data_IF_817977381635
#
_entry.id   IF_817977381635
#
_cell.length_a   1.000
_cell.length_b   1.000
_cell.length_c   1.000
_cell.angle_alpha   90.00
_cell.angle_beta   90.00
_cell.angle_gamma   90.00
#
_symmetry.space_group_name_H-M   'P 1'
#
loop_
_entity.id
_entity.type
_entity.pdbx_description
1 polymer ?
#
# COMPACT_ATOMS: atom_id res chain seq x y z
N UNK A 1 0.89 7.81 -28.02
CA UNK A 1 2.22 6.81 -28.11
C UNK A 1 2.01 5.97 -27.44
N UNK A 2 1.88 4.97 -27.90
CA UNK A 2 1.09 3.69 -27.46
C UNK A 2 2.82 3.29 -26.72
N UNK A 3 2.49 2.31 -25.60
CA UNK A 3 3.08 1.56 -24.64
C UNK A 3 3.14 0.03 -25.51
N UNK A 4 4.22 -0.38 -26.68
CA UNK A 4 4.16 -1.42 -26.89
C UNK A 4 4.47 -2.19 -25.64
N UNK A 5 4.09 -3.42 -25.28
CA UNK A 5 4.16 -4.73 -24.65
C UNK A 5 5.35 -5.18 -25.19
N UNK A 6 6.55 -5.35 -24.69
CA UNK A 6 7.70 -6.20 -24.71
C UNK A 6 7.13 -7.93 -24.74
N UNK A 7 6.62 -8.78 -25.95
CA UNK A 7 6.37 -9.69 -25.02
C UNK A 7 7.72 -11.05 -26.17
N UNK A 8 8.50 -10.91 -24.25
CA UNK A 8 9.40 -12.17 -24.34
C UNK A 8 8.74 -13.39 -25.14
N UNK A 9 9.52 -14.19 -26.19
CA UNK A 9 9.14 -15.01 -26.84
C UNK A 9 9.27 -16.07 -25.44
N UNK A 10 8.37 -16.57 -25.28
CA UNK A 10 8.57 -17.76 -23.72
C UNK A 10 8.57 -18.69 -24.95
N UNK A 11 9.96 -19.22 -25.15
CA UNK A 11 10.25 -20.77 -25.46
C UNK A 11 9.28 -21.53 -23.95
N UNK A 12 8.57 -22.22 -25.02
CA UNK A 12 7.87 -23.56 -24.08
C UNK A 12 9.24 -24.35 -23.61
N UNK A 13 8.96 -24.25 -21.80
CA UNK A 13 9.86 -24.85 -20.55
C UNK A 13 9.77 -26.63 -21.36
N UNK A 14 10.81 -26.97 -21.33
CA UNK A 14 11.22 -28.67 -21.50
C UNK A 14 10.24 -29.14 -20.66
N UNK A 15 9.52 -30.46 -21.46
CA UNK A 15 9.17 -31.21 -20.46
C UNK A 15 10.19 -31.73 -18.98
N UNK A 16 9.29 -31.78 -17.67
CA UNK A 16 10.07 -32.09 -16.41
C UNK A 16 10.49 -33.56 -16.62
N UNK A 17 12.04 -34.19 -16.04
CA UNK A 17 12.36 -35.41 -15.95
C UNK A 17 11.58 -36.02 -14.96
N UNK A 18 11.96 -37.39 -14.66
CA UNK A 18 11.38 -37.84 -13.85
C UNK A 18 12.13 -37.37 -12.08
N UNK A 19 13.27 -36.72 -12.27
CA UNK A 19 13.90 -36.30 -11.06
C UNK A 19 12.99 -35.26 -10.39
N UNK A 20 12.98 -34.07 -11.71
CA UNK A 20 12.05 -33.06 -11.41
C UNK A 20 10.59 -33.59 -10.70
N UNK A 21 9.97 -34.36 -11.54
CA UNK A 21 8.68 -35.01 -11.01
C UNK A 21 8.63 -35.36 -9.93
N UNK A 22 10.00 -35.69 -9.15
CA UNK A 22 9.94 -36.37 -7.85
C UNK A 22 10.23 -35.59 -6.76
N UNK A 23 10.97 -34.51 -7.44
CA UNK A 23 11.42 -33.34 -6.15
C UNK A 23 10.13 -32.68 -6.14
N UNK A 24 9.30 -32.16 -7.21
CA UNK A 24 7.91 -32.14 -7.24
C UNK A 24 6.67 -32.35 -6.07
N UNK A 25 6.38 -33.81 -6.31
CA UNK A 25 6.08 -34.61 -5.59
C UNK A 25 6.47 -34.27 -3.84
N UNK A 26 7.80 -34.38 -3.22
CA UNK A 26 8.41 -34.08 -2.53
C UNK A 26 8.22 -32.71 -1.65
N UNK A 27 8.69 -31.83 -2.19
CA UNK A 27 7.88 -30.50 -2.43
C UNK A 27 6.61 -30.42 -2.15
N UNK A 28 5.10 -31.10 -2.83
CA UNK A 28 3.94 -31.20 -2.33
C UNK A 28 3.73 -32.18 -0.52
N UNK A 29 4.56 -32.97 -0.69
CA UNK A 29 4.38 -33.19 0.64
C UNK A 29 5.19 -32.84 2.10
N UNK A 30 5.23 -31.33 1.61
CA UNK A 30 5.77 -30.31 2.75
C UNK A 30 7.46 -30.90 3.67
N UNK A 31 8.35 -31.42 2.09
CA UNK A 31 9.75 -31.54 2.68
C UNK A 31 10.36 -30.20 2.68
N UNK A 32 11.74 -29.90 3.28
CA UNK A 32 12.74 -29.06 3.00
C UNK A 32 13.80 -29.65 1.48
N UNK A 33 14.56 -29.12 0.85
CA UNK A 33 15.37 -29.36 -0.16
C UNK A 33 16.65 -30.03 0.51
N UNK A 34 16.71 -30.14 2.02
CA UNK A 34 18.06 -30.51 2.71
C UNK A 34 17.28 -32.32 2.64
N UNK A 35 15.78 -32.80 3.22
CA UNK A 35 14.98 -33.37 3.68
C UNK A 35 14.89 -34.41 1.68
N UNK A 36 14.61 -33.46 0.86
CA UNK A 36 14.52 -33.95 -0.72
C UNK A 36 16.04 -34.64 -0.93
N UNK A 37 17.03 -34.07 -0.64
CA UNK A 37 18.08 -34.43 -1.49
C UNK A 37 18.85 -35.86 -0.77
N UNK A 38 18.12 -36.17 0.81
CA UNK A 38 18.41 -37.20 1.63
C UNK A 38 17.29 -38.50 0.83
N UNK A 39 16.50 -37.78 0.72
CA UNK A 39 15.47 -39.02 0.29
C UNK A 39 15.15 -39.80 -1.00
N UNK A 40 15.82 -38.78 -1.93
CA UNK A 40 15.81 -39.45 -2.93
C UNK A 40 17.91 -39.75 -3.19
N UNK A 41 18.19 -39.61 -2.53
CA UNK A 41 19.55 -40.08 -2.62
C UNK A 41 20.55 -38.94 -3.45
N UNK A 42 20.28 -37.78 -3.97
CA UNK A 42 21.83 -36.71 -4.38
C UNK A 42 22.11 -36.14 -3.76
N UNK A 43 22.69 -34.90 -4.72
CA UNK A 43 23.39 -33.66 -4.13
C UNK A 43 21.87 -32.23 -3.73
N UNK A 44 22.29 -31.57 -2.91
CA UNK A 44 21.54 -30.69 -2.67
C UNK A 44 21.49 -29.52 -3.84
N UNK A 45 22.40 -29.21 -4.71
CA UNK A 45 22.67 -28.52 -5.95
C UNK A 45 21.68 -29.54 -7.00
N UNK A 46 21.46 -30.81 -7.48
CA UNK A 46 21.01 -31.39 -7.91
C UNK A 46 19.51 -31.13 -7.70
N UNK A 47 18.88 -31.07 -6.82
CA UNK A 47 17.72 -30.12 -6.43
C UNK A 47 17.00 -29.28 -6.37
N UNK A 48 18.32 -28.31 -6.50
CA UNK A 48 18.36 -27.25 -6.73
C UNK A 48 17.93 -26.74 -8.60
N UNK A 49 18.82 -27.62 -8.96
CA UNK A 49 18.57 -27.76 -10.61
C UNK A 49 16.96 -28.09 -11.18
N UNK A 50 16.77 -29.05 -10.57
CA UNK A 50 15.34 -29.50 -10.46
C UNK A 50 14.01 -28.01 -10.41
N UNK A 51 14.52 -26.94 -9.59
CA UNK A 51 14.04 -25.95 -8.95
C UNK A 51 13.15 -25.51 -10.32
N UNK A 52 14.44 -24.73 -11.23
CA UNK A 52 14.40 -24.27 -13.00
C UNK A 52 13.79 -24.70 -13.46
N UNK A 53 13.14 -25.97 -13.25
CA UNK A 53 12.38 -26.47 -14.24
C UNK A 53 11.07 -26.54 -14.17
N UNK A 54 10.52 -26.52 -13.15
CA UNK A 54 9.43 -26.50 -11.94
C UNK A 54 8.65 -25.39 -12.03
N UNK A 55 7.45 -25.43 -12.26
CA UNK A 55 6.22 -24.25 -12.26
C UNK A 55 6.33 -24.05 -10.49
N UNK A 56 6.95 -23.43 -9.69
CA UNK A 56 7.11 -22.90 -8.42
C UNK A 56 5.83 -21.83 -8.06
N UNK A 57 5.68 -20.99 -9.11
CA UNK A 57 4.52 -20.35 -8.53
C UNK A 57 3.21 -20.74 -9.17
N UNK A 58 3.42 -22.21 -9.45
CA UNK A 58 1.98 -22.48 -9.31
C UNK A 58 1.61 -23.64 -8.86
N UNK A 59 2.81 -23.88 -8.21
CA UNK A 59 2.71 -24.89 -7.11
C UNK A 59 2.46 -24.27 -5.67
N UNK A 60 3.00 -23.07 -5.57
CA UNK A 60 2.67 -22.39 -4.37
C UNK A 60 1.62 -21.72 -4.34
N UNK A 61 0.54 -21.59 -5.43
CA UNK A 61 -1.00 -21.20 -6.12
C UNK A 61 -1.92 -22.50 -4.97
N UNK A 62 -1.51 -23.60 -5.66
CA UNK A 62 -2.05 -24.92 -5.39
C UNK A 62 -2.45 -24.60 -3.63
N UNK A 63 -1.35 -24.32 -2.75
CA UNK A 63 -1.41 -24.34 -1.65
C UNK A 63 -2.38 -23.63 -0.74
N UNK A 64 -3.39 -24.37 -0.50
CA UNK A 64 -4.41 -23.32 0.40
C UNK A 64 -4.23 -22.27 0.80
N UNK A 65 -4.87 -21.06 0.27
CA UNK A 65 -5.21 -19.81 0.95
C UNK A 65 -4.38 -19.09 -0.10
N UNK A 66 -4.00 -19.14 -1.56
CA UNK A 66 -3.53 -18.49 -2.34
C UNK A 66 -4.58 -18.14 -3.48
N UNK A 67 -5.92 -19.07 -3.60
CA UNK A 67 -6.69 -19.14 -4.26
C UNK A 67 -7.07 -17.55 -4.54
N UNK A 68 -7.22 -16.81 -5.59
CA UNK A 68 -7.90 -15.46 -5.93
C UNK A 68 -7.29 -14.67 -5.80
N UNK A 69 -5.27 -14.64 -5.22
CA UNK A 69 -4.93 -13.42 -5.46
C UNK A 69 -4.09 -12.74 -6.72
N UNK A 70 -4.68 -12.01 -7.11
CA UNK A 70 -4.26 -11.30 -8.22
C UNK A 70 -3.18 -10.84 -8.91
N UNK A 71 -2.05 -11.40 -8.11
CA UNK A 71 -0.63 -10.77 -8.33
C UNK A 71 -0.23 -12.74 -7.24
N UNK A 72 0.26 -13.53 -8.68
CA UNK A 72 0.48 -14.99 -7.72
C UNK A 72 2.40 -14.21 -7.24
N UNK A 73 3.12 -14.87 -6.36
CA UNK A 73 4.46 -14.66 -6.17
C UNK A 73 5.05 -15.32 -7.37
N UNK A 74 5.96 -14.75 -7.83
CA UNK A 74 7.24 -14.86 -8.96
C UNK A 74 7.66 -15.95 -8.65
N UNK A 75 8.37 -16.33 -9.50
CA UNK A 75 9.47 -17.53 -9.53
C UNK A 75 10.63 -17.52 -8.69
N UNK A 76 11.65 -16.02 -8.73
CA UNK A 76 12.52 -16.12 -8.13
C UNK A 76 12.18 -16.04 -6.54
N UNK A 77 11.12 -15.06 -6.20
CA UNK A 77 10.59 -15.14 -4.92
C UNK A 77 10.67 -16.47 -4.11
N UNK A 78 9.49 -17.17 -4.81
CA UNK A 78 9.24 -18.73 -4.67
C UNK A 78 10.73 -19.76 -4.46
N UNK A 79 11.66 -19.12 -5.21
CA UNK A 79 13.03 -19.92 -5.27
C UNK A 79 13.55 -19.90 -4.15
N UNK A 80 14.27 -18.39 -3.57
CA UNK A 80 14.41 -17.88 -2.55
C UNK A 80 14.13 -18.24 -1.44
N UNK A 81 12.69 -17.92 -1.12
CA UNK A 81 12.12 -18.83 0.32
C UNK A 81 12.22 -20.39 0.49
N UNK A 82 12.11 -21.45 -0.78
CA UNK A 82 12.53 -22.69 -0.48
C UNK A 82 14.00 -23.17 -0.40
N UNK A 83 14.87 -22.37 -1.28
CA UNK A 83 16.28 -22.40 -1.45
C UNK A 83 17.04 -21.93 -0.40
N UNK A 84 16.57 -20.52 -0.17
CA UNK A 84 17.61 -19.72 0.72
C UNK A 84 17.25 -19.42 1.95
N UNK A 85 15.97 -19.50 2.29
CA UNK A 85 14.96 -19.04 3.58
C UNK A 85 15.07 -20.70 4.06
N UNK A 86 15.28 -22.08 3.32
CA UNK A 86 15.12 -23.23 3.84
C UNK A 86 13.67 -23.40 3.83
N UNK A 87 12.74 -23.02 3.91
CA UNK A 87 11.43 -23.23 4.01
C UNK A 87 10.39 -24.62 3.57
N UNK A 88 9.59 -24.67 3.98
CA UNK A 88 8.88 -26.09 3.63
C UNK A 88 7.87 -25.17 2.31
N UNK A 89 6.93 -26.05 1.71
CA UNK A 89 6.23 -25.59 0.66
C UNK A 89 5.04 -24.62 1.35
N UNK A 90 4.52 -25.09 2.75
CA UNK A 90 3.40 -24.49 3.22
C UNK A 90 4.15 -23.19 3.91
N UNK A 91 5.34 -22.75 4.94
CA UNK A 91 5.94 -22.31 5.35
C UNK A 91 6.14 -21.08 4.25
N UNK A 92 6.36 -21.36 3.55
CA UNK A 92 7.16 -20.77 1.89
C UNK A 92 5.66 -20.03 1.48
N UNK A 93 5.06 -20.19 1.40
CA UNK A 93 3.38 -19.65 0.95
C UNK A 93 2.97 -18.90 1.48
N UNK A 94 2.83 -19.53 3.53
CA UNK A 94 2.81 -18.34 4.20
C UNK A 94 3.46 -17.07 4.30
N UNK A 95 4.79 -17.16 4.12
CA UNK A 95 5.38 -16.08 3.81
C UNK A 95 5.66 -15.53 2.99
N UNK A 96 4.95 -15.96 1.22
CA UNK A 96 5.05 -14.91 0.22
C UNK A 96 3.48 -14.22 0.83
N UNK A 97 2.14 -14.81 1.39
CA UNK A 97 1.19 -14.09 1.96
C UNK A 97 1.56 -12.91 2.50
N UNK A 98 2.65 -13.15 3.63
CA UNK A 98 3.02 -11.42 4.58
C UNK A 98 3.52 -10.92 3.73
N UNK A 99 4.53 -11.27 2.90
CA UNK A 99 5.53 -10.39 1.87
C UNK A 99 4.72 -9.56 0.78
N UNK A 100 3.36 -10.34 0.66
CA UNK A 100 2.59 -9.64 -0.59
C UNK A 100 1.67 -8.45 0.04
N UNK A 101 1.26 -9.00 1.68
CA UNK A 101 0.51 -7.96 2.37
C UNK A 101 1.12 -6.51 2.80
N UNK A 102 2.79 -6.58 2.90
CA UNK A 102 3.68 -5.39 2.93
C UNK A 102 3.64 -4.91 1.88
N UNK A 103 4.17 -5.43 0.51
CA UNK A 103 4.35 -4.64 -0.16
C UNK A 103 2.95 -3.62 -1.15
N UNK A 104 1.34 -4.79 -0.76
CA UNK A 104 0.68 -4.38 -1.10
C UNK A 104 0.19 -2.72 -0.18
N UNK A 105 0.50 -3.32 1.10
CA UNK A 105 0.23 -1.63 1.97
C UNK A 105 1.72 -0.32 1.62
N UNK A 106 2.67 -1.24 1.42
CA UNK A 106 3.63 0.38 0.92
C UNK A 106 2.81 1.04 -0.39
N UNK A 107 2.57 0.12 -1.20
CA UNK A 107 2.02 0.99 -2.55
C UNK A 107 0.46 1.82 -2.23
N UNK A 108 -0.21 1.25 -1.17
CA UNK A 108 -1.43 2.18 -0.91
C UNK A 108 -0.77 3.41 0.14
N UNK A 109 0.26 3.18 0.54
CA UNK A 109 0.57 4.37 1.40
C UNK A 109 1.08 5.24 0.21
N UNK A 110 1.97 4.64 -0.98
CA UNK A 110 2.41 5.76 -1.99
C UNK A 110 1.48 6.75 -2.75
N UNK A 111 0.24 5.79 -2.68
CA UNK A 111 -0.92 5.85 -3.52
C UNK A 111 -1.56 7.22 -3.04
N UNK A 112 -1.30 7.16 -1.48
CA UNK A 112 -2.11 8.18 -0.53
C UNK A 112 -1.23 9.08 -0.71
N UNK A 113 0.43 8.98 -0.43
CA UNK A 113 0.96 10.83 -0.36
C UNK A 113 0.94 11.31 -1.62
N UNK A 114 0.58 10.29 -3.11
CA UNK A 114 0.84 10.76 -4.08
C UNK A 114 -1.09 12.01 -4.06
N UNK A 115 -1.93 11.10 -3.66
CA UNK A 115 -3.41 11.90 -3.21
C UNK A 115 -3.25 13.00 -2.65
N UNK A 116 -2.62 13.52 -0.95
CA UNK A 116 -2.52 14.27 -0.65
C UNK A 116 -1.52 15.04 -1.05
N UNK A 117 -0.91 14.99 -2.12
CA UNK A 117 -0.10 16.30 -3.33
C UNK A 117 -1.29 16.48 -4.03
N UNK A 118 -1.96 15.62 -4.81
CA UNK A 118 -2.97 16.28 -5.59
C UNK A 118 -4.35 16.93 -4.83
N UNK A 119 -3.95 16.58 -3.83
CA UNK A 119 -5.45 17.31 -2.32
C UNK A 119 -4.98 19.10 -2.32
N UNK A 120 -3.71 19.25 -1.82
CA UNK A 120 -3.31 20.46 -2.31
C UNK A 120 -2.73 21.15 -3.12
N UNK A 121 -2.83 20.54 -4.93
CA UNK A 121 -2.49 21.30 -5.54
C UNK A 121 -4.14 21.84 -6.61
N UNK A 122 -5.34 20.87 -6.04
CA UNK A 122 -6.53 20.96 -6.69
C UNK A 122 -7.64 21.37 -5.87
N UNK A 123 -7.82 21.87 -4.67
CA UNK A 123 -8.17 21.78 -3.78
C UNK A 123 -7.45 23.42 -3.12
N UNK A 124 -8.89 24.44 -3.65
CA UNK A 124 -7.91 25.56 -3.10
C UNK A 124 -8.32 26.17 -1.89
N UNK A 125 -9.14 25.20 -0.91
CA UNK A 125 -9.55 25.45 0.51
C UNK A 125 -8.03 24.99 1.34
N UNK A 126 -7.47 23.68 0.70
CA UNK A 126 -6.42 22.84 1.21
C UNK A 126 -5.21 23.87 0.85
N UNK A 127 -4.98 24.14 -0.56
CA UNK A 127 -3.96 25.05 -0.50
C UNK A 127 -4.15 26.74 0.15
N UNK A 128 -5.31 27.37 0.34
CA UNK A 128 -5.05 28.62 1.61
C UNK A 128 -4.91 28.09 2.80
N UNK A 129 -5.29 26.90 2.99
CA UNK A 129 -4.89 26.15 4.75
C UNK A 129 -3.16 26.44 4.67
N UNK A 130 -2.50 25.93 3.73
CA UNK A 130 -1.02 25.77 3.89
C UNK A 130 -0.42 26.96 3.47
N UNK A 131 -0.60 28.22 2.83
CA UNK A 131 0.00 29.24 2.51
C UNK A 131 -0.44 30.23 3.98
N UNK A 132 -1.56 29.93 4.68
CA UNK A 132 -1.75 30.94 5.72
C UNK A 132 -1.91 30.33 7.27
N UNK A 133 -1.12 28.99 6.72
CA UNK A 133 -0.58 27.88 8.59
C UNK A 133 -0.33 28.54 9.23
N UNK A 134 0.45 29.87 9.55
CA UNK A 134 0.87 30.85 10.63
C UNK A 134 -0.14 31.27 12.09
N UNK A 135 -1.19 31.43 10.40
CA UNK A 135 -2.46 32.65 11.00
C UNK A 135 -3.48 32.19 11.32
N UNK A 136 -3.46 30.37 10.91
CA UNK A 136 -5.14 29.93 11.04
C UNK A 136 -5.27 30.03 12.59
N UNK A 137 -6.85 30.07 12.50
CA UNK A 137 -7.28 28.94 13.66
C UNK A 137 -8.04 27.44 14.25
N UNK A 138 -7.48 27.01 15.56
CA UNK A 138 -7.71 25.98 15.74
C UNK A 138 -9.01 25.20 14.71
N UNK A 139 -9.56 26.13 14.49
CA UNK A 139 -11.27 25.83 13.66
C UNK A 139 -11.05 25.65 12.27
N UNK A 140 -9.81 25.93 11.62
CA UNK A 140 -9.29 25.65 10.67
C UNK A 140 -8.60 24.01 10.38
N UNK A 141 -7.68 23.87 11.41
CA UNK A 141 -7.08 22.66 11.92
C UNK A 141 -7.44 21.86 11.71
N UNK A 142 -8.31 22.44 12.51
CA UNK A 142 -9.70 21.12 12.86
C UNK A 142 -10.01 20.25 11.76
N UNK A 143 -10.93 21.11 10.83
CA UNK A 143 -11.21 21.13 9.23
C UNK A 143 -10.28 20.84 8.28
N UNK A 144 -8.83 20.66 8.58
CA UNK A 144 -7.74 20.22 7.66
C UNK A 144 -7.28 18.87 8.03
N UNK A 145 -7.13 18.80 9.86
CA UNK A 145 -7.06 17.35 10.04
C UNK A 145 -8.42 16.15 9.83
N UNK A 146 -9.35 16.57 9.71
CA UNK A 146 -10.65 15.75 9.34
C UNK A 146 -10.38 15.43 7.69
N UNK A 147 -9.99 16.16 7.07
CA UNK A 147 -9.90 16.11 5.56
C UNK A 147 -8.37 15.17 5.52
N UNK A 148 -7.85 15.48 5.79
CA UNK A 148 -5.97 14.50 5.64
C UNK A 148 -6.07 13.28 6.76
N UNK A 149 -6.62 12.87 7.62
CA UNK A 149 -7.29 11.98 8.50
C UNK A 149 -7.88 10.60 7.43
N UNK A 150 -8.32 10.83 6.03
CA UNK A 150 -8.90 9.90 5.16
C UNK A 150 -7.97 9.54 4.74
N UNK A 151 -6.22 9.91 4.72
CA UNK A 151 -5.34 9.55 4.07
C UNK A 151 -3.93 8.79 5.27
N UNK A 152 -4.65 8.44 6.25
CA UNK A 152 -4.12 7.63 6.94
C UNK A 152 -2.46 8.22 7.65
N UNK A 153 -1.47 7.50 7.52
CA UNK A 153 -0.21 8.08 7.91
C UNK A 153 0.82 8.85 7.04
N UNK A 154 0.31 8.68 5.73
CA UNK A 154 0.67 10.13 4.78
C UNK A 154 -0.19 11.33 5.19
N UNK A 155 -1.46 10.76 5.57
CA UNK A 155 -2.14 12.46 6.32
C UNK A 155 -1.91 13.09 7.26
N UNK A 156 -1.38 12.07 7.94
CA UNK A 156 -0.89 12.48 9.51
C UNK A 156 0.56 13.45 8.67
N UNK A 157 1.57 12.66 8.63
CA UNK A 157 3.03 13.56 8.08
C UNK A 157 2.58 15.07 7.25
N UNK A 158 1.55 14.60 6.81
CA UNK A 158 1.08 16.44 6.11
C UNK A 158 0.56 17.22 7.24
N UNK A 159 -0.52 16.85 7.96
CA UNK A 159 -0.56 17.32 8.78
C UNK A 159 0.32 17.85 9.52
N UNK A 160 1.23 17.18 10.24
CA UNK A 160 2.29 17.83 10.76
C UNK A 160 3.00 18.97 10.25
N UNK A 161 3.67 18.48 8.82
CA UNK A 161 4.25 19.64 7.87
C UNK A 161 3.66 20.96 7.91
N UNK A 162 2.40 20.45 7.62
CA UNK A 162 1.41 21.87 7.37
C UNK A 162 1.23 23.03 8.92
N UNK A 163 1.20 22.02 10.24
CA UNK A 163 0.83 22.47 11.48
C UNK A 163 2.51 23.17 11.82
N UNK A 164 3.49 23.26 11.43
CA UNK A 164 4.91 23.06 12.17
C UNK A 164 5.00 24.66 12.03
N UNK A 165 4.41 25.50 10.86
CA UNK A 165 4.62 26.80 11.11
C UNK A 165 3.62 27.36 12.09
N UNK A 166 2.88 26.74 12.96
CA UNK A 166 2.29 27.46 13.36
C UNK A 166 2.63 28.00 15.15
N UNK A 167 2.42 29.59 15.01
CA UNK A 167 2.83 30.14 16.57
C UNK A 167 1.76 31.10 16.64
N UNK A 168 1.79 31.32 17.85
CA UNK A 168 1.07 32.67 18.61
C UNK A 168 1.22 33.21 19.90
N UNK A 169 0.78 34.03 20.18
CA UNK A 169 1.49 34.33 21.63
C UNK A 169 1.69 33.88 22.74
N UNK A 170 1.16 32.44 22.55
CA UNK A 170 -0.09 31.39 23.85
C UNK A 170 0.55 29.89 23.40
N UNK A 171 0.57 29.90 22.04
CA UNK A 171 0.61 28.50 21.82
C UNK A 171 1.53 28.12 20.55
N UNK A 172 2.67 26.94 20.47
CA UNK A 172 2.88 26.87 19.24
C UNK A 172 2.93 25.38 18.67
N UNK A 173 3.30 24.80 17.40
CA UNK A 173 3.29 23.57 17.32
C UNK A 173 4.10 23.18 18.66
N UNK A 174 3.14 21.78 18.42
CA UNK A 174 3.70 20.77 18.95
C UNK A 174 3.45 19.43 18.70
N UNK A 175 4.56 18.54 18.46
CA UNK A 175 4.05 16.69 18.00
C UNK A 175 2.70 16.05 18.70
N UNK A 176 3.34 16.34 19.96
CA UNK A 176 2.33 15.34 21.14
C UNK A 176 0.64 15.98 20.61
N UNK A 177 0.09 17.63 20.62
CA UNK A 177 -0.81 17.87 20.71
C UNK A 177 -1.62 17.72 19.22
N UNK A 178 -0.44 17.92 18.26
CA UNK A 178 -0.44 17.49 16.74
C UNK A 178 -1.08 16.18 16.66
N UNK A 179 -0.44 15.11 17.46
CA UNK A 179 -1.06 14.31 17.24
C UNK A 179 -2.01 13.73 17.62
N UNK A 180 -2.31 13.96 18.98
CA UNK A 180 -3.65 14.14 19.72
C UNK A 180 -5.06 14.57 19.01
N UNK A 181 -4.33 15.99 17.90
CA UNK A 181 -5.52 16.53 17.05
C UNK A 181 -5.85 15.46 16.39
N UNK A 182 -4.95 15.10 15.61
CA UNK A 182 -5.10 13.96 14.37
C UNK A 182 -5.68 12.57 14.48
N UNK A 183 -5.30 12.26 15.99
CA UNK A 183 -6.28 11.00 16.54
C UNK A 183 -7.38 11.52 16.57
N UNK A 184 -7.96 12.63 17.48
CA UNK A 184 -9.71 12.95 17.21
C UNK A 184 -10.25 12.95 15.70
N UNK A 185 -9.26 13.80 15.18
CA UNK A 185 -9.86 13.19 13.67
C UNK A 185 -10.17 12.00 12.62
N UNK A 186 -9.07 11.19 13.08
CA UNK A 186 -9.64 10.00 12.71
C UNK A 186 -10.80 9.07 13.45
N UNK A 187 -10.77 9.06 14.51
CA UNK A 187 -12.22 8.78 15.60
C UNK A 187 -13.41 9.70 15.33
N UNK A 188 -13.43 10.12 14.74
CA UNK A 188 -14.69 11.31 13.71
C UNK A 188 -15.26 10.84 12.71
N UNK A 189 -13.81 10.36 12.09
CA UNK A 189 -13.94 9.58 10.85
C UNK A 189 -14.91 8.29 10.99
N UNK A 190 -14.50 7.44 11.60
CA UNK A 190 -14.99 6.36 12.41
C UNK A 190 -16.29 6.42 12.84
N UNK A 191 -16.99 7.70 12.70
CA UNK A 191 -18.15 8.05 13.92
C UNK A 191 -19.61 8.48 12.16
N UNK A 192 -18.46 8.39 10.59
CA UNK A 192 -19.59 9.66 10.35
C UNK A 192 -19.40 10.55 9.74
N UNK A 193 -18.17 11.13 10.70
CA UNK A 193 -18.28 12.65 10.71
C UNK A 193 -17.40 13.30 9.78
N UNK A 194 -16.48 12.35 9.51
CA UNK A 194 -15.34 12.97 8.83
C UNK A 194 -15.28 12.40 6.98
N UNK A 195 -14.93 12.75 6.48
CA UNK A 195 -14.07 13.58 6.21
C UNK A 195 -15.10 14.74 6.07
N UNK A 196 -14.49 16.10 6.56
CA UNK A 196 -15.24 17.49 6.64
C UNK A 196 -15.04 17.80 5.07
N UNK A 197 -16.93 17.76 4.68
CA UNK A 197 -17.43 18.49 3.50
C UNK A 197 -17.47 20.00 3.09
N UNK A 198 -17.06 20.42 2.06
CA UNK A 198 -16.95 21.61 1.66
C UNK A 198 -18.36 22.48 2.13
N UNK A 199 -19.32 21.83 1.93
CA UNK A 199 -20.86 22.79 2.86
C UNK A 199 -20.05 23.10 4.41
N UNK A 200 -19.70 22.08 4.65
CA UNK A 200 -19.38 22.26 6.17
C UNK A 200 -18.48 23.55 5.99
N UNK A 201 -17.19 22.91 5.54
CA UNK A 201 -16.53 24.46 5.57
C UNK A 201 -16.87 25.70 5.40
N UNK A 202 -17.36 25.85 4.72
CA UNK A 202 -17.96 27.25 4.01
C UNK A 202 -18.72 27.39 5.21
N UNK A 203 -19.82 26.83 5.96
CA UNK A 203 -20.92 26.95 6.38
C UNK A 203 -19.98 27.46 7.83
N UNK A 204 -18.77 26.88 8.36
CA UNK A 204 -17.68 26.99 9.49
C UNK A 204 -17.27 28.34 9.39
N UNK A 205 -16.69 28.14 8.30
CA UNK A 205 -15.22 29.61 8.01
C UNK A 205 -15.65 30.25 7.40
N UNK A 206 -16.94 30.11 6.77
CA UNK A 206 -16.91 31.50 5.50
C UNK A 206 -16.08 31.24 4.42
N UNK A 207 -15.47 30.53 4.38
CA UNK A 207 -14.55 30.11 2.93
C UNK A 207 -15.15 29.94 1.95
N UNK A 208 -14.77 30.57 0.53
CA UNK A 208 -15.30 30.80 -0.83
C UNK A 208 -14.94 29.77 -1.68
N UNK A 209 -15.27 28.83 -2.49
CA UNK A 209 -14.10 28.51 -3.09
C UNK A 209 -14.59 28.93 -4.51
N UNK A 210 -13.60 29.12 -5.25
CA UNK A 210 -13.13 30.04 -6.73
C UNK A 210 -14.38 29.00 -7.63
N UNK A 211 -14.70 29.56 -8.46
CA UNK A 211 -16.04 29.76 -9.65
C UNK A 211 -15.88 28.29 -10.25
N UNK A 212 -14.75 27.91 -10.29
CA UNK A 212 -13.82 27.14 -11.55
C UNK A 212 -13.61 25.61 -10.22
N UNK A 213 -13.72 25.93 -9.53
CA UNK A 213 -13.43 25.26 -7.99
C UNK A 213 -14.01 23.25 -8.66
N UNK A 214 -12.91 22.64 -8.83
CA UNK A 214 -12.78 21.26 -9.40
C UNK A 214 -14.20 20.41 -8.72
N UNK A 215 -14.20 20.76 -7.21
CA UNK A 215 -14.57 19.71 -6.61
C UNK A 215 -16.26 19.84 -6.99
N UNK A 216 -16.77 21.53 -7.03
CA UNK A 216 -18.17 22.07 -7.28
C UNK A 216 -18.09 21.09 -8.99
N UNK A 217 -17.17 21.47 -9.88
CA UNK A 217 -17.82 20.97 -11.64
C UNK A 217 -18.24 19.23 -11.16
N UNK A 218 -17.39 18.25 -10.68
CA UNK A 218 -17.14 16.99 -10.67
C UNK A 218 -18.42 16.47 -9.66
N UNK A 219 -19.16 17.34 -8.52
CA UNK A 219 -20.05 16.98 -7.69
C UNK A 219 -19.99 16.45 -6.57
N UNK A 220 -17.70 16.73 -6.34
CA UNK A 220 -17.13 15.89 -4.99
C UNK A 220 -18.10 16.75 -3.80
N UNK A 221 -17.99 16.41 -2.70
CA UNK A 221 -18.71 16.86 -1.57
C UNK A 221 -17.61 16.92 -0.13
N UNK A 222 -16.50 16.73 -0.58
CA UNK A 222 -15.38 17.22 0.59
C UNK A 222 -14.18 16.89 -0.09
N UNK A 223 -13.51 18.00 0.27
CA UNK A 223 -11.90 18.12 -0.56
C UNK A 223 -11.40 17.07 -0.53
N UNK A 224 -10.90 15.90 0.54
CA UNK A 224 -10.61 14.56 0.40
C UNK A 224 -10.87 14.11 -0.82
N UNK A 225 -12.09 13.76 -1.74
CA UNK A 225 -12.50 13.20 -3.14
C UNK A 225 -11.64 13.82 -4.09
N UNK A 226 -10.88 15.02 -3.93
CA UNK A 226 -9.96 15.51 -5.23
C UNK A 226 -8.96 14.85 -5.60
N UNK A 227 -8.39 14.13 -4.34
CA UNK A 227 -7.22 13.13 -4.63
C UNK A 227 -6.94 12.09 -5.05
N UNK A 228 -7.87 11.84 -6.08
CA UNK A 228 -7.98 10.66 -7.08
C UNK A 228 -8.35 11.55 -8.24
N UNK A 229 -8.09 12.54 -8.65
CA UNK A 229 -8.76 13.23 -9.39
C UNK A 229 -7.50 13.46 -10.57
#
# INVERSE_FOLDING_TARGET
LGLKAFKASEKAKPPLTEQDKKVEELLRKDLTLDKIAKEIGIDREEVKASLDHIDLPGLFSKVKGLDGSEHPPDAVTCYRLLNVNKLTLTQASEKCKEIYAKVMAEHAQADDKLAVEKLLTNCAYMAYCADHAVTLSETWWWSEGQILSFFGEPGREKYHELSSPYRTDHSAYTEKETNAKFDEAIKAGNKGIAPHRCDTIQQTHGFDCPENCLARKMKIKSPAGLARV
#
